data_IF_985105066315
#
_entry.id   IF_985105066315
#
_cell.length_a   1.000
_cell.length_b   1.000
_cell.length_c   1.000
_cell.angle_alpha   90.00
_cell.angle_beta   90.00
_cell.angle_gamma   90.00
#
_symmetry.space_group_name_H-M   'P 1'
#
loop_
_entity.id
_entity.type
_entity.pdbx_description
1 polymer ?
#
# COMPACT_ATOMS: atom_id res chain seq x y z
N UNK A 1 4.87 4.51 -8.89
CA UNK A 1 3.97 3.90 -7.72
C UNK A 1 4.48 3.57 -6.99
N UNK A 2 4.77 3.75 -5.62
CA UNK A 2 5.69 3.16 -4.83
C UNK A 2 4.62 2.24 -4.14
N UNK A 3 3.91 0.83 -4.50
CA UNK A 3 3.42 0.04 -3.25
C UNK A 3 4.44 -0.42 -2.22
N UNK A 4 4.63 -0.07 -1.18
CA UNK A 4 5.12 -0.30 -0.29
C UNK A 4 3.75 -1.09 0.86
N UNK A 5 3.41 -1.91 0.29
CA UNK A 5 2.77 -2.42 0.81
C UNK A 5 3.01 -4.26 1.37
N UNK A 6 3.13 -4.44 2.87
CA UNK A 6 2.91 -6.06 3.58
C UNK A 6 2.39 -6.59 2.82
N UNK A 7 2.08 -7.56 2.68
CA UNK A 7 1.00 -8.57 2.54
C UNK A 7 1.60 -9.49 3.82
N UNK A 8 0.72 -9.79 4.29
CA UNK A 8 0.45 -11.32 5.09
C UNK A 8 -0.41 -12.30 4.81
N UNK A 9 0.51 -13.61 4.69
CA UNK A 9 0.17 -14.79 4.51
C UNK A 9 -0.20 -15.66 6.02
N UNK A 10 -1.86 -15.48 5.78
CA UNK A 10 -2.14 -16.98 6.91
C UNK A 10 -2.66 -18.18 6.39
N UNK A 11 -3.10 -18.93 7.43
CA UNK A 11 -3.59 -20.15 6.72
C UNK A 11 -2.96 -21.15 6.01
N UNK A 12 -1.89 -21.01 5.16
CA UNK A 12 -1.18 -21.58 4.39
C UNK A 12 -1.28 -23.39 5.47
N UNK A 13 -1.52 -24.17 4.73
CA UNK A 13 -0.85 -25.31 5.46
C UNK A 13 0.35 -25.61 6.20
N UNK A 14 1.54 -24.71 5.55
CA UNK A 14 2.59 -24.83 6.06
C UNK A 14 3.31 -23.73 6.86
N UNK A 15 3.09 -24.19 8.36
CA UNK A 15 3.59 -22.74 9.22
C UNK A 15 4.88 -22.19 9.00
N UNK A 16 5.79 -22.25 8.07
CA UNK A 16 6.96 -21.76 7.37
C UNK A 16 6.61 -21.12 6.16
N UNK A 17 5.20 -21.03 5.65
CA UNK A 17 4.76 -19.90 4.90
C UNK A 17 4.32 -19.03 4.97
N UNK A 18 3.39 -19.35 6.09
CA UNK A 18 2.84 -17.87 7.01
C UNK A 18 4.12 -16.60 7.59
N UNK A 19 3.40 -15.97 7.17
CA UNK A 19 4.34 -14.51 7.94
C UNK A 19 3.84 -13.41 7.22
N UNK A 20 4.74 -12.26 7.17
CA UNK A 20 5.01 -11.17 6.69
C UNK A 20 5.94 -11.29 5.29
N UNK A 21 5.30 -10.24 4.60
CA UNK A 21 5.92 -10.40 3.30
C UNK A 21 5.97 -8.96 2.73
N UNK A 22 7.09 -8.71 2.48
CA UNK A 22 7.83 -7.09 2.35
C UNK A 22 8.57 -6.75 1.28
N UNK A 23 7.36 -5.83 0.17
CA UNK A 23 8.15 -5.42 -1.27
C UNK A 23 9.19 -5.29 -1.26
N UNK A 24 9.65 -6.23 -2.49
CA UNK A 24 11.24 -6.05 -3.39
C UNK A 24 11.33 -4.66 -3.58
N UNK A 25 12.42 -4.43 -3.76
CA UNK A 25 13.06 -2.93 -4.53
C UNK A 25 13.05 -3.25 -5.57
N UNK A 26 12.65 -4.35 -6.32
CA UNK A 26 12.93 -4.50 -8.08
C UNK A 26 11.17 -5.31 -8.70
N UNK A 27 10.98 -4.98 -9.57
CA UNK A 27 10.00 -5.58 -10.30
C UNK A 27 10.36 -6.78 -11.11
N UNK A 28 9.72 -7.64 -10.89
CA UNK A 28 10.09 -9.08 -11.51
C UNK A 28 9.07 -9.72 -12.73
N UNK A 29 9.20 -9.42 -13.90
CA UNK A 29 8.93 -9.73 -14.76
C UNK A 29 7.81 -8.86 -15.05
N UNK A 30 8.17 -7.93 -15.31
CA UNK A 30 7.06 -6.23 -14.98
C UNK A 30 6.26 -6.32 -13.89
N UNK A 31 6.47 -6.94 -12.78
CA UNK A 31 4.96 -6.98 -12.01
C UNK A 31 5.91 -6.56 -10.19
N UNK A 32 5.59 -6.14 -9.80
CA UNK A 32 6.07 -6.48 -8.06
C UNK A 32 6.26 -7.81 -7.93
N UNK A 33 7.52 -7.80 -6.39
CA UNK A 33 7.52 -9.01 -6.01
C UNK A 33 7.65 -8.26 -4.24
N UNK A 34 7.26 -9.71 -3.73
CA UNK A 34 7.93 -9.45 -2.34
C UNK A 34 8.68 -10.85 -1.50
N UNK A 35 9.18 -10.58 -0.77
CA UNK A 35 10.20 -11.62 0.28
C UNK A 35 9.55 -11.73 1.62
N UNK A 36 9.69 -12.77 2.01
CA UNK A 36 9.44 -12.78 3.70
C UNK A 36 10.34 -12.17 4.30
N UNK A 37 10.18 -11.61 5.55
CA UNK A 37 10.86 -11.24 6.19
C UNK A 37 11.54 -11.96 7.11
N UNK A 38 11.28 -12.85 7.44
CA UNK A 38 12.06 -13.90 8.13
C UNK A 38 12.90 -14.92 7.86
N UNK A 39 12.18 -14.84 6.24
CA UNK A 39 13.21 -16.11 5.20
C UNK A 39 13.28 -15.23 3.72
N UNK A 40 14.54 -15.23 3.62
CA UNK A 40 14.36 -14.82 2.37
C UNK A 40 14.29 -15.58 1.19
N UNK A 41 14.27 -17.22 1.31
CA UNK A 41 14.15 -17.86 0.29
C UNK A 41 12.98 -17.90 0.03
N UNK A 42 11.56 -16.99 0.41
CA UNK A 42 10.16 -17.11 0.51
C UNK A 42 10.18 -16.09 0.02
N UNK A 43 8.79 -16.32 -1.38
CA UNK A 43 8.42 -15.15 -2.13
C UNK A 43 7.29 -14.71 -2.68
N UNK A 44 6.42 -13.58 -2.63
CA UNK A 44 5.44 -13.48 -3.45
C UNK A 44 5.80 -13.15 -5.12
N UNK A 45 5.92 -13.51 -5.71
CA UNK A 45 6.02 -13.40 -7.46
C UNK A 45 5.35 -13.77 -8.70
N UNK A 46 5.33 -12.97 -9.54
CA UNK A 46 4.43 -12.92 -11.05
C UNK A 46 5.34 -13.81 -11.70
N UNK A 47 4.83 -14.81 -13.13
CA UNK A 47 5.24 -15.94 -14.06
C UNK A 47 4.54 -15.58 -14.94
N UNK A 48 5.11 -15.07 -16.19
CA UNK A 48 4.40 -14.64 -17.16
C UNK A 48 4.21 -15.84 -18.29
N UNK A 49 4.37 -16.61 -18.27
CA UNK A 49 4.13 -18.27 -19.00
C UNK A 49 2.61 -18.56 -18.76
N UNK A 50 2.60 -19.22 -19.98
CA UNK A 50 0.86 -19.71 -19.87
C UNK A 50 -0.33 -19.20 -19.36
N UNK A 51 -0.15 -18.04 -19.48
CA UNK A 51 -1.31 -16.57 -19.43
C UNK A 51 -1.13 -16.04 -17.95
N UNK A 52 0.08 -16.28 -17.51
CA UNK A 52 -0.03 -15.73 -16.45
C UNK A 52 -0.16 -15.55 -15.43
N UNK A 53 0.67 -16.12 -14.18
CA UNK A 53 -0.29 -16.41 -12.88
C UNK A 53 1.23 -15.76 -11.66
N UNK A 54 0.50 -15.68 -10.55
CA UNK A 54 0.98 -15.36 -9.37
C UNK A 54 1.35 -17.07 -8.69
N UNK A 55 2.61 -16.79 -7.78
CA UNK A 55 3.59 -17.79 -7.17
C UNK A 55 3.89 -17.47 -5.71
N UNK A 56 3.54 -18.53 -4.48
CA UNK A 56 3.80 -18.26 -3.57
C UNK A 56 4.83 -19.76 -2.94
N UNK A 57 6.28 -19.38 -2.66
CA UNK A 57 7.09 -20.63 -2.33
C UNK A 57 8.83 -19.67 -2.60
N UNK A 58 9.67 -20.22 -2.68
CA UNK A 58 10.75 -20.22 -3.55
C UNK A 58 11.27 -19.95 -5.28
N UNK A 59 11.50 -19.43 -5.68
CA UNK A 59 12.11 -19.30 -6.80
C UNK A 59 11.98 -20.12 -7.68
N UNK A 60 12.62 -21.45 -7.22
CA UNK A 60 12.88 -22.79 -7.93
C UNK A 60 11.29 -24.32 -7.77
N UNK A 61 10.80 -24.09 -6.46
CA UNK A 61 9.87 -24.59 -5.70
C UNK A 61 8.77 -23.67 -4.95
N UNK A 62 7.14 -23.63 -5.58
CA UNK A 62 6.45 -22.81 -5.58
C UNK A 62 5.34 -23.90 -5.02
N UNK A 63 4.31 -23.49 -3.42
CA UNK A 63 3.93 -24.04 -2.99
C UNK A 63 2.45 -23.66 -3.42
N UNK A 64 1.85 -22.55 -3.85
CA UNK A 64 1.07 -22.06 -4.46
C UNK A 64 1.01 -21.20 -5.21
N UNK A 65 -0.37 -21.30 -6.14
CA UNK A 65 -0.46 -20.51 -8.04
C UNK A 65 -2.07 -20.04 -7.35
N UNK A 66 -1.68 -18.67 -7.88
CA UNK A 66 -3.22 -17.67 -8.36
C UNK A 66 -3.33 -17.68 -9.91
N UNK A 67 -4.11 -18.40 -10.82
CA UNK A 67 -4.14 -17.83 -11.79
C UNK A 67 -4.74 -16.73 -12.70
N UNK A 68 -4.69 -15.75 -12.27
CA UNK A 68 -4.91 -13.95 -12.73
C UNK A 68 -3.76 -13.41 -13.18
N UNK A 69 -3.89 -12.90 -14.21
CA UNK A 69 -3.16 -12.05 -14.91
C UNK A 69 -3.42 -10.58 -14.07
N UNK A 70 -2.87 -10.17 -12.96
CA UNK A 70 -3.13 -8.79 -12.22
C UNK A 70 -2.29 -8.05 -12.54
N UNK A 71 -1.91 -6.87 -11.84
CA UNK A 71 -0.60 -5.75 -11.71
C UNK A 71 -0.17 -6.30 -10.36
N UNK A 72 -1.14 -6.74 -9.36
CA UNK A 72 -0.93 -7.13 -8.05
C UNK A 72 -0.87 -8.60 -7.46
N UNK A 73 -0.61 -9.23 -6.49
CA UNK A 73 -0.97 -10.50 -6.39
C UNK A 73 -2.03 -10.34 -6.13
N UNK A 74 -3.35 -11.53 -6.32
CA UNK A 74 -4.65 -11.32 -5.56
C UNK A 74 -4.56 -11.63 -3.94
N UNK A 75 -5.82 -11.45 -3.58
CA UNK A 75 -5.76 -11.29 -2.18
C UNK A 75 -6.64 -13.05 -1.58
N UNK A 76 -6.93 -13.38 -2.94
CA UNK A 76 -7.92 -14.90 -2.54
C UNK A 76 -7.62 -15.62 -3.73
N UNK A 77 -8.29 -16.86 -3.76
CA UNK A 77 -8.43 -17.70 -5.06
C UNK A 77 -6.99 -18.63 -5.41
N UNK A 78 -6.28 -18.67 -4.20
CA UNK A 78 -4.39 -19.42 -4.56
C UNK A 78 -5.16 -20.64 -3.99
N UNK A 79 -4.63 -21.46 -4.86
CA UNK A 79 -4.50 -23.23 -4.91
C UNK A 79 -3.05 -24.10 -4.77
N UNK A 80 -3.30 -25.09 -4.42
CA UNK A 80 -2.30 -26.15 -4.25
C UNK A 80 -1.67 -25.53 -5.68
N UNK A 81 -0.13 -25.32 -5.47
CA UNK A 81 0.09 -26.04 -7.11
C UNK A 81 1.06 -27.28 -7.13
N UNK A 82 0.39 -27.84 -8.46
CA UNK A 82 0.92 -29.16 -8.81
C UNK A 82 2.22 -29.31 -9.38
N UNK A 83 2.95 -28.33 -9.32
CA UNK A 83 4.76 -28.45 -9.11
C UNK A 83 5.21 -28.60 -7.95
N UNK A 84 4.49 -28.21 -7.11
CA UNK A 84 4.52 -28.40 -5.76
C UNK A 84 5.14 -30.19 -5.26
N UNK A 85 4.53 -30.84 -6.02
CA UNK A 85 4.65 -32.48 -5.60
C UNK A 85 5.79 -33.10 -6.77
N UNK A 86 6.50 -32.50 -7.50
CA UNK A 86 7.74 -32.76 -8.25
C UNK A 86 9.08 -32.32 -7.99
N UNK A 87 9.43 -32.27 -6.84
CA UNK A 87 10.56 -31.00 -6.57
C UNK A 87 11.15 -32.17 -5.09
N UNK A 88 12.03 -31.34 -5.23
CA UNK A 88 13.18 -31.96 -3.61
C UNK A 88 12.64 -31.45 -2.34
N UNK A 89 11.31 -30.55 -2.24
CA UNK A 89 10.69 -30.43 -0.80
C UNK A 89 9.54 -30.53 -0.94
N UNK A 90 9.77 -32.10 -0.60
CA UNK A 90 8.09 -32.44 -0.81
C UNK A 90 7.36 -32.48 0.52
N UNK A 91 6.88 -31.50 0.62
CA UNK A 91 5.74 -31.17 1.84
C UNK A 91 4.65 -32.06 1.02
N UNK A 92 4.25 -32.86 2.14
CA UNK A 92 2.86 -33.64 2.29
C UNK A 92 1.85 -32.92 1.67
N UNK A 93 0.28 -33.60 0.47
CA UNK A 93 -0.63 -32.61 0.29
C UNK A 93 -1.60 -32.67 1.33
N UNK A 94 -1.61 -32.97 2.27
CA UNK A 94 -2.45 -33.29 3.97
C UNK A 94 -1.88 -32.29 4.68
N UNK A 95 -0.48 -31.64 4.53
CA UNK A 95 0.02 -30.58 5.74
C UNK A 95 0.54 -29.55 4.94
N UNK A 96 -0.50 -29.07 3.44
CA UNK A 96 -0.41 -27.48 2.53
C UNK A 96 -2.47 -27.52 2.70
N UNK A 97 -3.21 -28.20 3.22
CA UNK A 97 -4.21 -27.57 3.50
C UNK A 97 -4.03 -27.19 5.14
N UNK A 98 -4.89 -26.10 5.13
CA UNK A 98 -5.35 -24.88 4.29
C UNK A 98 -5.08 -24.60 2.83
N UNK A 99 -5.45 -23.41 2.32
CA UNK A 99 -5.12 -22.73 1.33
C UNK A 99 -4.86 -21.45 2.55
N UNK A 100 -3.94 -20.73 2.05
CA UNK A 100 -3.71 -19.01 2.75
C UNK A 100 -4.72 -18.81 2.34
N UNK A 101 -4.98 -17.63 3.43
CA UNK A 101 -5.72 -15.79 3.04
C UNK A 101 -4.55 -15.51 3.18
N UNK A 102 -4.43 -14.58 1.87
CA UNK A 102 -2.93 -13.47 2.10
C UNK A 102 -4.63 -12.04 2.47
N UNK A 103 -4.01 -10.55 3.21
CA UNK A 103 -4.01 -9.53 3.09
C UNK A 103 -3.28 -8.49 3.10
N UNK A 104 -3.31 -7.27 2.54
CA UNK A 104 -1.90 -6.37 2.35
C UNK A 104 -2.49 -5.68 3.84
N UNK A 105 -1.56 -5.15 4.51
CA UNK A 105 -1.15 -4.17 4.97
C UNK A 105 -0.23 -3.01 4.61
N UNK A 106 -0.31 -2.12 5.01
CA UNK A 106 0.63 -1.00 4.96
C UNK A 106 2.25 -1.47 6.22
N UNK A 107 3.72 -1.45 5.04
CA UNK A 107 4.60 -1.53 5.37
C UNK A 107 4.70 -0.12 6.72
N UNK A 108 5.05 -0.41 7.86
CA UNK A 108 5.41 0.18 8.76
C UNK A 108 6.83 0.50 9.07
N UNK A 109 7.51 -0.38 8.53
CA UNK A 109 8.96 -1.24 8.43
C UNK A 109 9.60 -0.19 7.97
N UNK A 110 9.45 0.42 6.78
CA UNK A 110 9.83 0.77 6.09
C UNK A 110 9.74 2.88 5.51
N UNK A 111 8.81 3.34 6.55
CA UNK A 111 8.24 4.43 6.59
C UNK A 111 9.55 5.51 7.58
N UNK A 112 9.95 5.74 6.54
CA UNK A 112 11.39 7.07 7.30
C UNK A 112 10.49 8.36 6.26
N UNK A 113 9.42 8.03 5.46
CA UNK A 113 9.08 9.55 4.80
C UNK A 113 7.88 10.06 4.79
N UNK A 114 6.54 9.13 4.95
CA UNK A 114 5.77 9.52 4.79
C UNK A 114 4.73 9.37 6.18
N UNK A 115 4.87 10.27 6.59
CA UNK A 115 4.00 10.84 8.15
C UNK A 115 2.66 9.72 8.21
N UNK A 116 2.34 9.39 9.17
CA UNK A 116 0.86 8.46 8.93
C UNK A 116 -0.19 9.67 9.53
N UNK A 117 0.43 10.63 10.62
CA UNK A 117 0.05 11.50 10.54
C UNK A 117 0.41 13.14 10.89
N UNK A 118 -0.45 13.70 9.84
CA UNK A 118 0.47 15.28 10.19
C UNK A 118 -0.85 15.96 11.45
N UNK A 119 0.25 16.49 12.16
CA UNK A 119 -0.78 17.60 13.33
C UNK A 119 -0.69 19.08 12.83
N UNK A 120 -1.70 19.56 12.03
CA UNK A 120 -1.95 20.83 12.04
C UNK A 120 -2.35 21.79 13.12
N UNK A 121 -1.65 22.96 13.27
CA UNK A 121 -1.81 23.82 14.32
C UNK A 121 -1.00 25.26 13.90
N UNK A 122 -1.87 26.03 14.28
CA UNK A 122 -1.91 27.92 13.98
C UNK A 122 -2.62 28.14 12.74
N UNK A 123 -3.71 27.29 12.38
CA UNK A 123 -4.52 27.61 11.46
C UNK A 123 -5.41 28.63 12.07
N UNK A 124 -6.11 29.18 11.53
CA UNK A 124 -7.16 30.72 11.84
C UNK A 124 -8.41 30.62 12.63
N UNK A 125 -8.52 29.22 11.99
CA UNK A 125 -10.42 28.86 12.59
C UNK A 125 -9.42 27.11 13.24
N UNK A 126 -10.07 27.13 13.97
CA UNK A 126 -10.21 25.99 15.33
C UNK A 126 -10.46 24.42 14.43
N UNK A 127 -11.60 24.40 13.40
CA UNK A 127 -12.21 23.70 12.84
C UNK A 127 -11.27 22.56 12.31
N UNK A 128 -10.19 23.55 11.91
CA UNK A 128 -9.23 23.15 10.54
C UNK A 128 -7.95 23.02 11.42
N UNK A 129 -7.58 23.20 12.64
CA UNK A 129 -6.55 22.27 13.82
C UNK A 129 -6.97 21.05 14.21
N UNK A 130 -5.59 20.29 13.91
CA UNK A 130 -5.94 18.81 14.69
C UNK A 130 -5.41 17.77 13.75
N UNK A 131 -5.65 16.66 14.44
CA UNK A 131 -4.68 15.45 13.51
C UNK A 131 -5.59 15.17 12.41
N UNK A 132 -4.53 15.10 11.10
CA UNK A 132 -5.16 14.07 9.99
C UNK A 132 -4.22 12.95 9.78
N UNK A 133 -5.45 11.98 9.91
CA UNK A 133 -4.72 10.16 9.89
C UNK A 133 -4.28 10.16 8.23
N UNK A 134 -3.20 9.21 7.73
CA UNK A 134 -3.71 8.70 6.44
C UNK A 134 -4.66 8.39 5.96
N UNK A 135 -5.68 8.19 4.85
CA UNK A 135 -6.64 7.77 4.86
C UNK A 135 -6.51 7.14 3.33
N UNK A 136 -6.12 7.71 2.38
CA UNK A 136 -5.63 6.92 1.03
C UNK A 136 -4.82 7.33 -0.11
N UNK A 137 -5.13 7.49 -1.12
CA UNK A 137 -4.66 8.04 -2.23
C UNK A 137 -5.46 8.38 -3.49
N UNK A 138 -5.21 10.14 -3.32
CA UNK A 138 -6.38 10.96 -4.91
C UNK A 138 -4.85 11.52 -5.43
N UNK A 139 -5.37 10.88 -7.19
CA UNK A 139 -4.25 11.47 -7.99
C UNK A 139 -2.78 11.37 -7.75
N UNK A 140 -2.70 9.56 -7.39
CA UNK A 140 -1.35 9.00 -7.04
C UNK A 140 -0.81 9.97 -6.28
N UNK A 141 -1.28 10.99 -5.40
CA UNK A 141 -0.70 11.33 -3.82
C UNK A 141 -1.31 11.01 -2.68
N UNK A 142 -0.62 11.16 -1.95
CA UNK A 142 -1.37 10.81 -0.49
C UNK A 142 -2.71 11.77 -0.11
N UNK A 143 -3.61 10.78 0.55
CA UNK A 143 -4.84 12.19 1.32
C UNK A 143 -4.91 11.41 2.77
N UNK A 144 -4.74 12.47 3.71
CA UNK A 144 -5.45 12.84 4.85
C UNK A 144 -6.75 13.05 5.32
N UNK A 145 -7.35 12.44 6.32
CA UNK A 145 -8.59 12.83 6.78
C UNK A 145 -8.70 13.55 8.49
N UNK A 146 -8.66 14.47 8.68
CA UNK A 146 -8.80 14.91 10.46
C UNK A 146 -9.70 13.96 11.02
N UNK A 147 -8.97 13.41 12.42
CA UNK A 147 -9.30 12.76 13.10
C UNK A 147 -10.68 13.01 14.19
N UNK A 148 -11.19 14.27 14.30
CA UNK A 148 -12.01 14.65 14.95
C UNK A 148 -13.62 15.06 13.68
N UNK A 149 -13.27 15.75 12.54
CA UNK A 149 -14.29 15.97 11.76
C UNK A 149 -13.62 15.05 10.50
N UNK A 150 -14.74 14.22 10.01
CA UNK A 150 -13.76 13.74 8.67
C UNK A 150 -14.49 14.37 7.43
N UNK A 151 -14.91 15.21 7.28
CA UNK A 151 -15.26 16.26 6.24
C UNK A 151 -14.20 16.98 6.09
N UNK A 152 -13.27 17.02 6.60
CA UNK A 152 -11.68 17.67 6.15
C UNK A 152 -10.33 17.04 5.93
N UNK A 153 -9.80 17.20 5.05
CA UNK A 153 -9.08 16.65 4.34
C UNK A 153 -7.76 17.52 3.79
N UNK A 154 -6.26 16.66 3.94
CA UNK A 154 -5.40 17.28 3.66
C UNK A 154 -4.72 16.50 2.37
N UNK A 155 -5.38 16.76 1.00
CA UNK A 155 -5.25 16.54 -0.28
C UNK A 155 -4.63 17.14 -1.65
N UNK A 156 -4.45 16.03 -2.97
CA UNK A 156 -3.49 17.24 -3.50
C UNK A 156 -4.66 17.15 -4.91
N UNK A 157 -4.43 18.56 -5.31
CA UNK A 157 -5.56 18.62 -6.74
C UNK A 157 -4.70 18.88 -7.74
N UNK A 158 -4.83 17.98 -9.18
CA UNK A 158 -4.39 18.38 -10.52
C UNK A 158 -4.58 19.23 -11.29
N UNK A 159 -5.37 20.24 -10.94
CA UNK A 159 -6.23 21.77 -11.52
C UNK A 159 -4.85 22.64 -11.63
N UNK A 160 -4.78 23.23 -12.98
CA UNK A 160 -3.95 24.66 -12.94
C UNK A 160 -1.88 24.27 -12.46
N UNK A 161 -1.46 23.17 -12.29
CA UNK A 161 0.07 23.07 -12.25
C UNK A 161 0.07 21.81 -11.15
N UNK A 162 -1.05 21.57 -10.25
CA UNK A 162 -0.74 20.56 -9.44
C UNK A 162 -0.49 21.23 -8.10
N UNK A 163 -1.71 21.63 -6.59
CA UNK A 163 -1.11 21.96 -5.54
C UNK A 163 -2.14 21.10 -4.42
N UNK A 164 -1.75 21.30 -3.51
CA UNK A 164 -1.93 20.68 -1.82
C UNK A 164 -2.78 21.71 -1.43
N UNK A 165 -4.01 20.81 -0.75
CA UNK A 165 -5.36 22.05 -0.27
C UNK A 165 -5.27 21.42 1.52
N UNK A 166 -6.15 21.91 2.30
CA UNK A 166 -6.02 21.74 3.56
C UNK A 166 -7.66 22.72 3.48
N UNK A 167 -9.00 21.83 3.72
CA UNK A 167 -10.57 22.29 3.75
C UNK A 167 -11.16 20.78 3.97
N UNK A 168 -12.40 21.37 2.95
CA UNK A 168 -13.59 20.35 2.72
C UNK A 168 -13.52 19.74 1.26
N UNK A 169 -13.91 18.92 0.66
CA UNK A 169 -14.49 18.13 -1.11
C UNK A 169 -14.72 19.46 -2.05
N UNK A 170 -15.42 20.42 -1.75
CA UNK A 170 -15.62 21.39 -2.74
C UNK A 170 -15.21 22.73 -2.24
N UNK A 171 -14.09 23.17 -1.04
CA UNK A 171 -13.67 23.92 -0.68
C UNK A 171 -12.49 24.10 0.10
N UNK A 172 -11.24 25.17 0.34
CA UNK A 172 -10.73 24.87 0.62
C UNK A 172 -10.12 26.51 1.57
N UNK A 173 -9.40 26.26 2.25
CA UNK A 173 -8.75 27.10 3.41
C UNK A 173 -7.18 27.65 3.18
N UNK A 174 -6.48 26.51 3.00
CA UNK A 174 -5.02 26.98 2.72
C UNK A 174 -4.71 26.01 1.41
N UNK A 175 -3.80 26.21 0.76
CA UNK A 175 -3.71 25.85 -0.35
C UNK A 175 -1.79 26.32 -0.76
N UNK A 176 -1.41 25.41 -1.28
CA UNK A 176 0.46 25.60 -1.89
C UNK A 176 0.55 24.97 -3.32
N UNK A 177 1.21 25.24 -3.79
CA UNK A 177 2.06 25.17 -5.66
C UNK A 177 2.95 24.40 -5.22
N UNK A 178 3.32 23.49 -3.96
CA UNK A 178 4.10 22.87 -3.84
C UNK A 178 3.55 21.25 -4.69
N UNK A 179 4.51 20.64 -5.29
CA UNK A 179 4.28 19.15 -5.99
C UNK A 179 4.94 18.17 -5.38
N UNK A 180 5.50 18.57 -4.75
CA UNK A 180 5.95 17.33 -3.59
C UNK A 180 5.35 16.03 -3.56
N UNK A 181 5.85 15.03 -3.25
CA UNK A 181 4.72 13.70 -2.95
C UNK A 181 3.89 13.68 -1.48
N UNK A 182 4.19 14.72 -1.02
CA UNK A 182 3.40 14.65 0.46
C UNK A 182 3.16 16.13 0.59
N UNK A 183 2.64 16.73 1.10
CA UNK A 183 1.78 17.72 1.85
C UNK A 183 3.49 18.35 2.38
N UNK A 184 3.93 20.23 2.35
CA UNK A 184 4.64 20.83 2.95
C UNK A 184 4.78 20.55 4.31
N UNK A 185 5.12 20.95 4.95
CA UNK A 185 5.32 20.45 6.48
C UNK A 185 5.58 22.18 7.30
N UNK A 186 6.28 22.40 6.56
CA UNK A 186 6.69 24.14 7.14
C UNK A 186 5.68 24.66 6.91
N UNK A 187 4.90 25.68 8.07
CA UNK A 187 3.82 26.63 8.00
C UNK A 187 4.00 27.91 6.25
N UNK A 188 5.05 28.28 6.52
CA UNK A 188 5.22 29.55 5.71
C UNK A 188 5.10 29.69 3.99
N UNK A 189 5.19 27.67 3.72
CA UNK A 189 4.49 27.30 2.65
C UNK A 189 3.06 27.14 2.17
N UNK A 190 2.36 27.24 3.27
CA UNK A 190 1.57 27.62 3.02
C UNK A 190 0.31 29.06 2.90
N UNK A 191 -0.41 29.04 1.92
CA UNK A 191 -1.23 30.08 1.72
C UNK A 191 -2.05 30.14 1.65
N UNK A 192 -3.32 31.59 1.93
CA UNK A 192 -4.57 31.60 2.05
C UNK A 192 -5.49 30.74 1.25
N UNK A 193 -6.34 30.20 1.29
CA UNK A 193 -7.44 29.74 -0.24
C UNK A 193 -8.41 31.05 -0.58
N UNK A 194 -8.03 31.18 -1.72
CA UNK A 194 -9.16 32.52 -2.40
C UNK A 194 -10.75 32.17 -1.97
N UNK A 195 -11.30 31.12 -1.04
CA UNK A 195 -12.60 30.96 -0.09
C UNK A 195 -12.86 31.20 0.77
N UNK A 196 -11.27 31.24 1.75
CA UNK A 196 -10.76 31.11 2.89
C UNK A 196 -11.85 31.99 3.99
N UNK A 197 -13.13 33.11 3.34
CA UNK A 197 -13.88 33.84 3.54
C UNK A 197 -14.81 34.37 2.58
N UNK A 198 -15.66 33.23 2.90
CA UNK A 198 -16.92 33.47 2.19
C UNK A 198 -18.17 32.96 3.05
N UNK A 199 -18.65 34.15 4.07
CA UNK A 199 -19.37 34.04 4.83
C UNK A 199 -19.28 34.98 6.37
#
# INVERSE_FOLDING_TARGET
MSINSVIVVEKAGAGAINGEYVRDSNDYHGRPMWHKVDNKDMYIWYRRENGGHWRLGGTNDYYYIAEQDSTLPPLKGWKLASEAFNGAYRMNPNSMSPVPELWAKKDTRRDKTTPHTIRLTGAGTKEVNGDYKLCGQYHNKVQFNQCKDPSFYIWFRMEHGGHWRIGKTNDYYYMTSSNGDLPPTEPSSWELGSEAFGG
#
